data_IF_822529917387
#
_entry.id   IF_822529917387
#
_cell.length_a   1.000
_cell.length_b   1.000
_cell.length_c   1.000
_cell.angle_alpha   90.00
_cell.angle_beta   90.00
_cell.angle_gamma   90.00
#
_symmetry.space_group_name_H-M   'P 1'
#
loop_
_entity.id
_entity.type
_entity.pdbx_description
1 polymer ?
#
# COMPACT_ATOMS: atom_id res chain seq x y z
N UNK A 1 8.36 6.27 -2.00
CA UNK A 1 7.10 5.98 -2.95
C UNK A 1 6.14 6.48 -3.11
N UNK A 2 5.90 7.29 -3.83
CA UNK A 2 4.25 8.51 -3.33
C UNK A 2 3.14 7.60 -3.81
N UNK A 3 2.20 7.44 -2.89
CA UNK A 3 0.97 6.78 -3.39
C UNK A 3 -0.69 7.71 -2.74
N UNK A 4 -1.24 7.21 -3.06
CA UNK A 4 -2.53 7.45 -2.21
C UNK A 4 -3.44 6.20 -1.81
N UNK A 5 -3.57 5.95 -0.57
CA UNK A 5 -4.29 4.78 0.43
C UNK A 5 -5.46 5.05 0.91
N UNK A 6 -6.52 4.36 0.89
CA UNK A 6 -7.64 3.94 1.51
C UNK A 6 -7.26 2.91 2.40
N UNK A 7 -7.88 2.91 3.93
CA UNK A 7 -7.74 1.45 4.46
C UNK A 7 -9.50 1.14 5.15
N UNK A 8 -9.81 0.08 4.77
CA UNK A 8 -10.89 -0.12 4.76
C UNK A 8 -11.14 -1.27 6.11
N UNK A 9 -12.54 -1.35 7.08
CA UNK A 9 -12.51 -2.62 8.12
C UNK A 9 -14.31 -2.82 7.61
N UNK A 10 -14.12 -4.08 6.53
CA UNK A 10 -15.24 -4.07 6.10
C UNK A 10 -16.10 -3.22 4.74
N UNK A 11 -16.61 -2.83 4.84
CA UNK A 11 -16.85 -1.43 3.82
C UNK A 11 -17.04 -0.33 4.81
N UNK A 12 -16.53 -0.21 5.51
CA UNK A 12 -16.20 1.31 6.38
C UNK A 12 -14.90 1.67 5.64
N UNK A 13 -14.84 3.12 5.40
CA UNK A 13 -13.70 3.80 5.14
C UNK A 13 -12.87 3.91 6.30
N UNK A 14 -11.92 3.98 6.96
CA UNK A 14 -11.71 4.06 8.28
C UNK A 14 -10.31 5.23 8.33
N UNK A 15 -9.46 5.12 7.70
CA UNK A 15 -8.09 6.30 7.03
C UNK A 15 -8.32 6.20 5.68
N UNK A 16 -7.34 7.29 5.00
CA UNK A 16 -6.93 7.74 3.83
C UNK A 16 -6.27 8.63 4.11
N UNK A 17 -5.38 8.93 2.67
CA UNK A 17 -4.40 9.78 2.49
C UNK A 17 -3.58 9.68 1.77
N UNK A 18 -2.39 10.52 1.11
CA UNK A 18 -0.82 10.47 0.54
C UNK A 18 0.13 10.09 1.72
N UNK A 19 0.60 8.87 1.16
CA UNK A 19 1.70 7.81 2.22
C UNK A 19 2.97 7.75 1.03
N UNK A 20 3.75 8.12 2.03
CA UNK A 20 5.40 7.42 0.96
C UNK A 20 5.18 5.62 1.77
N UNK A 21 5.96 5.19 0.63
CA UNK A 21 5.86 3.81 0.57
C UNK A 21 7.87 3.53 0.45
N UNK A 22 7.91 2.38 1.25
CA UNK A 22 8.85 1.99 1.20
C UNK A 22 9.05 0.41 1.26
N UNK A 23 9.70 -0.63 0.55
CA UNK A 23 9.70 -2.10 0.96
C UNK A 23 11.15 -2.82 0.88
N UNK A 24 11.98 -2.94 2.29
CA UNK A 24 12.71 -3.33 2.56
C UNK A 24 12.77 -4.42 3.57
N UNK A 25 14.28 -5.77 3.07
CA UNK A 25 13.83 -6.84 4.00
C UNK A 25 12.24 -7.43 4.29
N UNK A 26 11.75 -7.37 3.46
CA UNK A 26 10.62 -8.41 3.30
C UNK A 26 9.45 -7.51 4.11
N UNK A 27 9.63 -5.79 4.08
CA UNK A 27 8.55 -5.71 5.26
C UNK A 27 8.01 -3.87 4.47
N UNK A 28 6.88 -3.91 4.07
CA UNK A 28 6.36 -2.95 4.02
C UNK A 28 5.94 -1.75 4.55
N UNK A 29 6.65 -0.72 4.49
CA UNK A 29 6.37 0.52 5.46
C UNK A 29 5.80 1.41 4.52
N UNK A 30 4.71 1.84 5.33
CA UNK A 30 3.78 3.32 5.15
C UNK A 30 3.80 4.21 5.93
N UNK A 31 4.23 5.32 5.61
CA UNK A 31 4.46 6.38 6.37
C UNK A 31 3.17 7.47 5.68
N UNK A 32 2.48 8.22 7.24
CA UNK A 32 1.41 9.16 6.18
C UNK A 32 2.35 10.89 5.96
N UNK A 33 2.30 11.19 5.21
CA UNK A 33 2.90 12.94 5.13
C UNK A 33 1.40 13.77 5.20
N UNK A 34 2.42 13.87 6.53
CA UNK A 34 1.60 15.23 7.31
C UNK A 34 2.97 15.57 7.92
N UNK A 35 2.78 16.65 7.40
CA UNK A 35 4.01 18.13 8.09
C UNK A 35 4.51 17.65 9.78
N UNK A 36 5.77 17.62 9.65
CA UNK A 36 6.67 17.66 10.80
C UNK A 36 5.98 16.65 12.29
N UNK A 37 4.96 16.00 12.16
CA UNK A 37 4.58 15.30 13.31
C UNK A 37 4.73 13.95 12.87
N UNK A 38 5.53 13.23 13.76
CA UNK A 38 6.26 11.93 14.29
C UNK A 38 5.28 10.99 13.20
N UNK A 39 6.03 10.50 12.13
CA UNK A 39 5.60 9.65 11.31
C UNK A 39 5.06 8.22 11.90
N UNK A 40 3.90 8.27 11.49
CA UNK A 40 3.35 6.85 12.25
C UNK A 40 3.05 5.67 10.93
N UNK A 41 4.28 5.17 11.10
CA UNK A 41 4.64 3.97 10.30
C UNK A 41 4.25 3.18 10.56
N UNK A 42 3.45 2.44 9.34
CA UNK A 42 2.82 1.17 9.70
C UNK A 42 3.51 -0.03 8.64
N UNK A 43 4.47 -1.04 9.71
CA UNK A 43 4.90 -1.88 8.98
C UNK A 43 4.27 -3.20 9.10
N UNK A 44 4.29 -3.70 7.33
CA UNK A 44 3.37 -4.45 7.59
C UNK A 44 4.92 -6.11 6.49
N UNK A 45 4.81 -7.04 7.45
CA UNK A 45 5.86 -7.99 6.77
C UNK A 45 5.21 -8.51 5.81
N UNK A 46 5.41 -8.95 4.60
CA UNK A 46 4.95 -9.41 3.38
C UNK A 46 4.40 -11.20 3.55
N UNK A 47 4.99 -11.49 4.51
CA UNK A 47 4.50 -12.70 4.47
C UNK A 47 2.85 -12.94 5.28
N UNK A 48 2.75 -11.29 5.96
CA UNK A 48 1.59 -11.41 6.20
C UNK A 48 0.66 -10.86 5.80
N UNK A 49 0.64 -10.37 4.56
CA UNK A 49 -0.07 -9.54 3.43
C UNK A 49 -0.87 -10.96 2.06
N UNK A 50 -1.98 -10.95 2.10
CA UNK A 50 -3.25 -11.60 1.71
C UNK A 50 -3.91 -10.85 0.24
N UNK A 51 -4.56 -11.96 -0.45
CA UNK A 51 -5.48 -11.19 -0.84
C UNK A 51 -5.00 -10.11 -2.08
N UNK A 52 -3.83 -10.25 -2.12
CA UNK A 52 -3.28 -9.30 -3.03
C UNK A 52 -4.12 -9.20 -4.78
N UNK A 53 -4.69 -8.17 -5.15
CA UNK A 53 -5.38 -7.53 -6.15
C UNK A 53 -4.91 -6.61 -7.06
N UNK A 54 -4.43 -6.94 -8.19
CA UNK A 54 -4.24 -5.60 -8.99
C UNK A 54 -5.40 -5.27 -10.05
N UNK A 55 -5.55 -4.18 -10.74
CA UNK A 55 -6.54 -3.53 -11.52
C UNK A 55 -6.61 -2.40 -12.22
N UNK A 56 -7.88 -1.68 -12.07
CA UNK A 56 -7.70 -0.20 -12.31
C UNK A 56 -8.77 0.61 -12.05
N UNK A 57 -8.76 1.57 -11.52
CA UNK A 57 -9.98 2.73 -11.12
C UNK A 57 -9.43 3.83 -11.94
N UNK A 58 -10.96 4.19 -12.86
CA UNK A 58 -10.56 5.38 -13.25
C UNK A 58 -9.56 6.01 -14.30
N UNK A 59 -9.14 4.62 -15.15
CA UNK A 59 -7.95 4.95 -15.84
C UNK A 59 -6.71 4.32 -15.04
N UNK A 60 -6.68 4.61 -13.44
CA UNK A 60 -5.54 4.62 -12.47
C UNK A 60 -4.81 3.05 -12.52
N UNK A 61 -3.91 2.80 -12.19
CA UNK A 61 -3.70 1.40 -11.36
C UNK A 61 -4.06 1.75 -10.07
N UNK A 62 -4.23 0.35 -9.58
CA UNK A 62 -4.60 0.08 -8.73
C UNK A 62 -4.25 -1.12 -7.86
N UNK A 63 -3.85 -1.28 -6.77
CA UNK A 63 -3.24 -2.62 -6.10
C UNK A 63 -3.92 -2.44 -4.74
N UNK A 64 -4.69 -3.71 -4.41
CA UNK A 64 -5.15 -3.89 -2.90
C UNK A 64 -4.50 -4.92 -2.41
N UNK A 65 -4.40 -5.25 -1.31
CA UNK A 65 -4.33 -6.57 -0.35
C UNK A 65 -5.25 -6.31 1.61
N UNK A 66 -4.84 -7.88 1.56
CA UNK A 66 -5.58 -7.86 3.14
C UNK A 66 -4.32 -7.69 4.01
N UNK A 67 -4.27 -7.27 5.16
CA UNK A 67 -3.51 -7.22 6.02
C UNK A 67 -4.20 -7.01 7.43
N UNK A 68 -4.21 -7.71 8.98
CA UNK A 68 -5.54 -8.22 9.86
C UNK A 68 -6.23 -7.83 9.80
N UNK A 69 -7.33 -8.12 8.87
CA UNK A 69 -8.31 -7.82 8.75
C UNK A 69 -8.84 -6.56 7.87
N UNK A 70 -8.13 -5.77 7.19
CA UNK A 70 -8.36 -4.30 7.39
C UNK A 70 -7.76 -4.62 6.01
N UNK A 71 -8.68 -4.14 4.42
CA UNK A 71 -8.66 -3.82 3.31
C UNK A 71 -7.89 -2.77 3.06
N UNK A 72 -6.68 -3.03 2.44
CA UNK A 72 -5.88 -1.56 1.92
C UNK A 72 -5.68 -1.75 0.36
N UNK A 73 -6.04 -0.69 -0.15
CA UNK A 73 -5.98 -0.08 -1.35
C UNK A 73 -5.05 1.10 -1.97
N UNK A 74 -4.32 1.11 -2.59
CA UNK A 74 -3.22 1.74 -3.35
C UNK A 74 -3.99 2.40 -4.86
N UNK A 75 -4.24 3.77 -4.73
CA UNK A 75 -3.74 3.88 -6.54
C UNK A 75 -3.01 5.06 -6.65
N UNK A 76 -2.37 4.77 -7.63
CA UNK A 76 -1.11 5.51 -7.76
C UNK A 76 -1.45 6.84 -8.74
N UNK A 77 -1.35 7.86 -8.42
CA UNK A 77 -1.63 9.18 -8.22
C UNK A 77 -0.54 10.03 -9.35
N UNK A 78 0.87 8.99 -9.65
CA UNK A 78 2.01 9.85 -10.34
C UNK A 78 2.72 8.67 -11.53
N UNK A 79 3.16 9.68 -12.42
CA UNK A 79 4.28 9.15 -13.02
C UNK A 79 5.54 8.56 -12.49
N UNK A 80 5.57 7.05 -12.93
CA UNK A 80 6.71 6.55 -11.89
C UNK A 80 6.50 5.75 -10.56
N UNK A 81 5.24 5.92 -10.08
CA UNK A 81 4.89 4.77 -8.52
C UNK A 81 4.46 3.54 -9.08
N UNK A 82 3.69 3.33 -10.22
CA UNK A 82 3.30 1.69 -10.59
C UNK A 82 3.66 0.78 -10.49
N UNK A 83 4.61 0.64 -10.87
CA UNK A 83 5.42 -0.78 -10.99
C UNK A 83 6.33 -1.31 -9.04
N UNK A 84 6.10 -0.36 -8.76
CA UNK A 84 7.27 -0.26 -6.91
C UNK A 84 6.64 -1.20 -6.64
N UNK A 85 5.06 -1.06 -5.74
CA UNK A 85 4.52 -1.90 -5.16
C UNK A 85 4.64 -3.39 -5.77
N UNK A 86 4.09 -3.36 -7.05
CA UNK A 86 3.50 -4.82 -7.38
C UNK A 86 5.30 -5.38 -7.80
N UNK A 87 6.08 -5.06 -8.37
CA UNK A 87 7.17 -5.85 -8.28
C UNK A 87 7.93 -6.09 -7.19
N UNK A 88 8.27 -5.56 -5.88
CA UNK A 88 9.03 -5.80 -4.91
C UNK A 88 7.71 -6.68 -4.09
N UNK A 89 6.15 -6.50 -3.96
CA UNK A 89 5.36 -7.38 -3.84
C UNK A 89 5.39 -9.17 -4.05
N UNK A 90 5.51 -8.90 -5.63
CA UNK A 90 5.16 -10.04 -6.35
C UNK A 90 7.07 -10.78 -6.38
N UNK A 91 7.71 -10.06 -6.09
CA UNK A 91 9.35 -10.92 -6.27
C UNK A 91 9.57 -11.35 -5.23
N UNK A 92 9.19 -10.63 -4.10
CA UNK A 92 9.17 -11.11 -2.65
C UNK A 92 8.55 -12.73 -2.54
N UNK A 93 7.63 -12.44 -2.59
CA UNK A 93 6.87 -13.76 -2.75
C UNK A 93 6.80 -15.06 -3.61
N UNK A 94 7.61 -14.60 -4.08
CA UNK A 94 8.37 -15.61 -5.00
C UNK A 94 10.28 -16.54 -4.72
N UNK A 95 10.59 -15.89 -3.99
CA UNK A 95 11.48 -16.38 -3.17
C UNK A 95 11.25 -17.12 -2.10
#
# INVERSE_FOLDING_TARGET
MFAYVQIFDGKDNVSYGYVDLSFAKNVLSISGLKGNLRKRVIEIPADQISGIESGKYQSWNRMSFMYQGLKYVFVYSGYGGYNYLEEHLMTEMME
#
